data_IF_494486129229
#
_entry.id   IF_494486129229
#
_cell.length_a   1.000
_cell.length_b   1.000
_cell.length_c   1.000
_cell.angle_alpha   90.00
_cell.angle_beta   90.00
_cell.angle_gamma   90.00
#
_symmetry.space_group_name_H-M   'P 1'
#
loop_
_entity.id
_entity.type
_entity.pdbx_description
1 polymer ?
#
# COMPACT_ATOMS: atom_id res chain seq x y z
N UNK A 1 -53.87 -32.50 55.95
CA UNK A 1 -52.60 -33.22 54.90
C UNK A 1 -52.54 -32.28 53.80
N UNK A 2 -51.25 -31.63 53.53
CA UNK A 2 -51.66 -30.78 52.36
C UNK A 2 -50.16 -31.18 51.76
N UNK A 3 -49.92 -31.55 50.56
CA UNK A 3 -48.84 -32.21 49.71
C UNK A 3 -48.41 -31.35 48.74
N UNK A 4 -47.45 -30.52 48.85
CA UNK A 4 -46.18 -29.67 48.23
C UNK A 4 -45.85 -31.01 46.98
N UNK A 5 -46.23 -30.17 45.66
CA UNK A 5 -45.60 -30.85 44.39
C UNK A 5 -44.35 -29.80 44.30
N UNK A 6 -43.42 -30.41 44.12
CA UNK A 6 -41.61 -29.67 44.00
C UNK A 6 -41.68 -29.78 42.46
N UNK A 7 -42.19 -28.70 41.53
CA UNK A 7 -41.87 -28.63 40.03
C UNK A 7 -40.49 -28.53 40.10
N UNK A 8 -39.65 -29.47 39.41
CA UNK A 8 -37.98 -29.00 39.42
C UNK A 8 -37.96 -28.61 37.95
N UNK A 9 -37.90 -27.28 37.40
CA UNK A 9 -37.25 -26.69 36.28
C UNK A 9 -36.19 -27.02 35.69
N UNK A 10 -36.12 -27.70 34.94
CA UNK A 10 -34.72 -28.50 34.36
C UNK A 10 -34.84 -27.17 33.42
N UNK A 11 -33.29 -25.76 33.25
CA UNK A 11 -32.98 -25.53 32.61
C UNK A 11 -31.86 -25.70 31.17
N UNK A 12 -32.38 -26.40 30.51
CA UNK A 12 -31.35 -26.60 29.26
C UNK A 12 -31.01 -25.45 29.09
N UNK A 13 -29.37 -25.49 29.32
CA UNK A 13 -28.41 -24.15 28.53
C UNK A 13 -28.04 -24.48 26.98
N UNK A 14 -28.78 -23.81 26.60
CA UNK A 14 -28.75 -24.14 24.68
C UNK A 14 -27.40 -23.20 24.36
N UNK A 15 -26.40 -23.93 24.48
CA UNK A 15 -24.93 -23.71 24.32
C UNK A 15 -24.96 -23.17 22.58
N UNK A 16 -24.44 -22.02 22.03
CA UNK A 16 -24.50 -21.80 20.66
C UNK A 16 -22.91 -22.92 20.04
N UNK A 17 -23.68 -23.85 19.32
CA UNK A 17 -22.86 -24.58 18.55
C UNK A 17 -22.29 -23.12 17.38
N UNK A 18 -21.08 -22.78 17.60
CA UNK A 18 -20.39 -22.16 16.74
C UNK A 18 -19.93 -23.60 15.87
N UNK A 19 -20.96 -23.19 14.56
CA UNK A 19 -20.36 -24.14 13.36
C UNK A 19 -19.21 -23.61 12.81
N UNK A 20 -18.15 -23.63 13.05
CA UNK A 20 -16.59 -23.67 12.46
C UNK A 20 -17.16 -24.25 11.08
N UNK A 21 -17.58 -23.47 9.82
CA UNK A 21 -17.82 -24.07 8.68
C UNK A 21 -15.97 -24.45 8.18
N UNK A 22 -16.04 -25.51 7.98
CA UNK A 22 -14.91 -25.99 7.23
C UNK A 22 -14.49 -25.35 6.26
N UNK A 23 -13.30 -24.86 6.11
CA UNK A 23 -12.84 -24.23 4.96
C UNK A 23 -13.01 -24.65 3.71
N UNK A 24 -13.37 -24.25 2.97
CA UNK A 24 -13.97 -24.63 1.24
C UNK A 24 -12.50 -25.15 0.96
N UNK A 25 -12.85 -26.21 0.04
CA UNK A 25 -11.34 -26.92 -1.15
C UNK A 25 -10.98 -26.38 -1.98
N UNK A 26 -10.35 -25.37 -1.21
CA UNK A 26 -10.27 -23.92 -2.59
C UNK A 26 -8.87 -24.65 -3.15
N UNK A 27 -8.49 -24.71 -4.55
CA UNK A 27 -7.25 -25.03 -5.18
C UNK A 27 -7.02 -24.16 -6.75
N UNK A 28 -6.36 -24.70 -7.14
CA UNK A 28 -5.07 -23.80 -8.34
C UNK A 28 -4.61 -22.62 -7.92
N UNK A 29 -4.28 -22.04 -9.13
CA UNK A 29 -3.72 -20.69 -8.82
C UNK A 29 -4.34 -19.24 -8.53
N UNK A 30 -3.94 -18.98 -7.29
CA UNK A 30 -3.80 -17.29 -7.73
C UNK A 30 -3.11 -16.45 -7.86
N UNK A 31 -3.41 -15.69 -8.88
CA UNK A 31 -2.32 -14.37 -9.31
C UNK A 31 -2.39 -12.72 -9.11
N UNK A 32 -1.58 -12.76 -7.90
CA UNK A 32 -1.48 -11.05 -7.53
C UNK A 32 -0.30 -10.36 -8.06
N UNK A 33 -1.25 -9.11 -8.64
CA UNK A 33 -0.35 -8.46 -8.71
C UNK A 33 -0.02 -7.35 -7.45
N UNK A 34 0.85 -6.58 -7.21
CA UNK A 34 1.34 -5.85 -6.15
C UNK A 34 2.21 -4.63 -6.08
N UNK A 35 1.87 -3.90 -5.16
CA UNK A 35 3.33 -2.88 -5.32
C UNK A 35 4.39 -3.69 -3.97
N UNK A 36 5.83 -3.02 -4.57
CA UNK A 36 6.81 -3.45 -3.94
C UNK A 36 6.64 -3.37 -2.40
N UNK A 37 6.31 -1.89 -1.87
CA UNK A 37 6.10 -1.74 -0.23
C UNK A 37 5.18 -2.74 0.49
N UNK A 38 4.44 -3.65 -0.44
CA UNK A 38 3.49 -4.80 0.06
C UNK A 38 4.64 -6.02 -0.01
N UNK A 39 5.46 -6.14 -0.46
CA UNK A 39 6.47 -7.23 -0.39
C UNK A 39 6.60 -8.33 0.48
N UNK A 40 7.25 -7.50 1.74
CA UNK A 40 7.11 -8.04 3.07
C UNK A 40 6.11 -8.92 3.62
N UNK A 41 4.58 -7.82 3.63
CA UNK A 41 3.47 -8.71 4.64
C UNK A 41 2.71 -9.11 3.62
N UNK A 42 3.00 -9.27 2.14
CA UNK A 42 2.28 -9.73 1.39
C UNK A 42 2.72 -11.64 1.36
N UNK A 43 4.24 -11.91 1.56
CA UNK A 43 5.43 -12.68 1.94
C UNK A 43 4.48 -13.42 3.02
N UNK A 44 4.12 -12.79 4.01
CA UNK A 44 4.09 -13.65 5.44
C UNK A 44 2.42 -13.74 5.63
N UNK A 45 1.67 -13.06 4.96
CA UNK A 45 0.35 -13.03 4.61
C UNK A 45 -0.20 -14.48 3.91
N UNK A 46 0.89 -14.53 2.82
CA UNK A 46 0.66 -15.87 1.80
C UNK A 46 0.79 -17.20 2.58
N UNK A 47 2.13 -17.01 3.39
CA UNK A 47 2.43 -18.44 4.50
C UNK A 47 1.23 -18.07 5.36
N UNK A 48 1.02 -17.55 5.68
CA UNK A 48 -0.39 -17.81 7.21
C UNK A 48 -1.21 -18.46 6.01
N UNK A 49 -1.71 -17.61 5.09
CA UNK A 49 -3.14 -18.25 4.28
C UNK A 49 -2.87 -19.34 4.18
N UNK A 50 -1.46 -20.14 3.58
CA UNK A 50 -1.61 -21.30 2.80
C UNK A 50 -1.51 -22.39 4.07
N UNK A 51 -1.48 -22.09 5.23
CA UNK A 51 -1.77 -23.19 6.22
C UNK A 51 -2.92 -23.51 6.56
N UNK A 52 -3.63 -22.47 5.99
CA UNK A 52 -5.75 -22.49 5.91
C UNK A 52 -5.90 -23.29 4.71
N UNK A 53 -5.17 -23.09 3.76
CA UNK A 53 -5.58 -23.22 2.00
C UNK A 53 -4.51 -24.01 1.57
N UNK A 54 -3.99 -24.83 1.96
CA UNK A 54 -2.69 -26.05 1.30
C UNK A 54 -2.94 -25.89 -0.41
N UNK A 55 -3.82 -26.11 -0.96
CA UNK A 55 -4.09 -26.47 -2.27
C UNK A 55 -4.18 -25.18 -2.84
N UNK A 56 -4.40 -24.24 -2.91
CA UNK A 56 -3.95 -22.98 -3.77
C UNK A 56 -2.99 -22.43 -3.66
N UNK A 57 -2.21 -22.52 -4.41
CA UNK A 57 -0.68 -21.90 -5.11
C UNK A 57 -0.56 -20.22 -5.55
N UNK A 58 -0.50 -19.74 -4.42
CA UNK A 58 -0.19 -18.09 -4.45
C UNK A 58 0.78 -17.49 -5.44
N UNK A 59 0.76 -16.96 -6.47
CA UNK A 59 1.69 -16.48 -7.19
C UNK A 59 1.20 -14.95 -6.98
N UNK A 60 2.57 -14.77 -6.61
CA UNK A 60 2.42 -13.09 -6.72
C UNK A 60 3.77 -12.18 -7.44
N UNK A 61 3.54 -11.72 -8.06
CA UNK A 61 4.44 -10.29 -9.09
C UNK A 61 4.76 -8.77 -8.10
N UNK A 62 5.07 -8.28 -7.56
CA UNK A 62 5.64 -7.26 -7.43
C UNK A 62 6.55 -6.71 -8.24
N UNK A 63 5.78 -5.33 -8.64
CA UNK A 63 5.59 -4.10 -9.56
C UNK A 63 5.57 -2.78 -8.82
N UNK A 64 5.70 -1.17 -9.22
CA UNK A 64 5.34 -0.43 -9.45
C UNK A 64 4.06 -0.41 -9.32
N UNK A 65 2.62 0.42 -8.83
CA UNK A 65 1.57 -0.07 -8.58
C UNK A 65 0.86 0.73 -10.28
N UNK A 66 1.36 1.64 -11.02
CA UNK A 66 0.60 1.91 -12.15
C UNK A 66 1.45 0.77 -13.14
N UNK A 67 2.32 0.14 -12.88
CA UNK A 67 2.87 -0.67 -13.66
C UNK A 67 2.34 -2.20 -13.47
N UNK A 68 2.10 -2.51 -12.11
CA UNK A 68 0.64 -3.54 -12.05
C UNK A 68 -0.75 -3.51 -12.76
N UNK A 69 -1.03 -2.02 -12.63
CA UNK A 69 -2.44 -2.01 -13.50
C UNK A 69 -2.47 -1.93 -15.15
N UNK A 70 -0.79 -1.60 -15.57
CA UNK A 70 -0.99 -1.82 -16.99
C UNK A 70 -1.01 -2.79 -17.34
N UNK A 71 0.17 -4.16 -16.47
CA UNK A 71 0.10 -5.60 -16.64
C UNK A 71 -1.72 -5.71 -16.76
N UNK A 72 -2.93 -5.58 -16.58
CA UNK A 72 -4.15 -5.87 -16.30
C UNK A 72 -4.52 -5.13 -17.92
N UNK A 73 -4.42 -3.84 -17.87
CA UNK A 73 -5.07 -3.09 -18.73
C UNK A 73 -4.80 -3.21 -20.29
N UNK A 74 -3.07 -3.16 -20.60
CA UNK A 74 -2.45 -2.49 -21.88
C UNK A 74 -1.68 -4.47 -22.12
N UNK A 75 -0.93 -5.14 -21.11
CA UNK A 75 -0.59 -6.55 -21.09
C UNK A 75 -1.42 -7.53 -21.12
N UNK A 76 -2.69 -7.32 -20.82
CA UNK A 76 -3.93 -8.17 -20.57
C UNK A 76 -3.35 -9.69 -19.60
N UNK A 77 -2.67 -9.53 -19.06
CA UNK A 77 -1.99 -10.74 -18.45
C UNK A 77 -3.47 -11.16 -17.47
N UNK A 78 -3.72 -12.60 -17.30
CA UNK A 78 -4.36 -12.77 -16.10
C UNK A 78 -3.90 -12.76 -15.17
N UNK A 79 -4.56 -12.31 -13.87
CA UNK A 79 -4.59 -11.67 -12.56
C UNK A 79 -6.07 -11.57 -11.81
N UNK A 80 -6.02 -12.38 -10.82
CA UNK A 80 -7.17 -12.63 -9.78
C UNK A 80 -7.21 -10.96 -9.10
N UNK A 81 -6.12 -10.36 -8.52
CA UNK A 81 -6.27 -9.27 -7.04
C UNK A 81 -4.88 -8.23 -7.62
N UNK A 82 -5.10 -7.56 -7.55
CA UNK A 82 -4.29 -5.94 -7.69
C UNK A 82 -4.52 -5.63 -6.11
N UNK A 83 -3.24 -5.39 -5.86
CA UNK A 83 -3.02 -4.47 -4.44
C UNK A 83 -1.87 -3.43 -4.52
N UNK A 84 -2.71 -2.22 -4.55
CA UNK A 84 -1.82 -0.75 -4.85
C UNK A 84 -1.45 -0.01 -3.35
N UNK A 85 -0.10 0.48 -3.74
CA UNK A 85 0.07 1.87 -2.68
C UNK A 85 -0.57 3.00 -2.65
N UNK A 86 -1.41 3.05 -3.38
CA UNK A 86 -2.45 4.32 -4.22
C UNK A 86 -3.78 3.66 -4.84
N UNK A 87 -4.88 3.87 -3.48
CA UNK A 87 -5.73 3.73 -3.98
C UNK A 87 -6.55 4.12 -5.64
N UNK A 88 -6.09 5.40 -6.16
CA UNK A 88 -6.53 6.20 -6.79
C UNK A 88 -5.31 5.42 -8.38
N UNK A 89 -4.67 4.74 -7.95
CA UNK A 89 -4.35 3.55 -8.96
C UNK A 89 -5.76 2.70 -9.88
N UNK A 90 -6.02 2.00 -8.91
CA UNK A 90 -7.51 1.50 -9.44
C UNK A 90 -8.37 2.17 -9.49
N UNK A 91 -8.79 3.19 -8.88
CA UNK A 91 -9.65 4.10 -9.31
C UNK A 91 -9.79 4.28 -10.81
N UNK A 92 -8.62 5.13 -11.31
CA UNK A 92 -8.66 5.58 -12.32
C UNK A 92 -7.94 4.96 -13.43
N UNK A 93 -7.02 3.47 -12.89
CA UNK A 93 -6.52 2.79 -14.63
C UNK A 93 -7.69 1.27 -14.49
N UNK A 94 -7.97 0.97 -13.25
CA UNK A 94 -8.95 -0.41 -13.63
C UNK A 94 -10.36 0.02 -13.52
N UNK A 95 -11.09 0.85 -12.63
CA UNK A 95 -12.62 0.81 -12.41
C UNK A 95 -13.07 1.98 -13.86
N UNK A 96 -13.87 1.79 -14.58
CA UNK A 96 -14.68 0.30 -14.67
C UNK A 96 -14.44 -0.94 -15.01
N UNK A 97 -13.24 -0.60 -16.26
CA UNK A 97 -13.59 -1.81 -17.29
C UNK A 97 -12.75 -3.01 -16.86
N UNK A 98 -11.86 -2.92 -15.65
CA UNK A 98 -11.29 -4.54 -15.36
C UNK A 98 -11.47 -4.57 -13.95
N UNK A 99 -11.86 -3.86 -13.56
CA UNK A 99 -12.55 -4.17 -11.95
C UNK A 99 -13.90 -2.56 -11.91
N UNK A 100 -14.56 -3.56 -10.32
CA UNK A 100 -15.65 -2.33 -10.31
C UNK A 100 -15.77 -2.20 -8.87
N UNK A 101 -15.05 -2.53 -7.95
CA UNK A 101 -14.46 -2.09 -6.41
C UNK A 101 -13.42 -1.75 -6.61
N UNK A 102 -12.93 -1.13 -4.68
CA UNK A 102 -11.35 -0.57 -4.72
C UNK A 102 -11.89 -0.49 -2.88
N UNK A 103 -11.00 -1.68 -2.37
CA UNK A 103 -11.09 -1.16 -0.97
C UNK A 103 -10.30 -0.79 -0.41
N UNK A 104 -9.88 0.35 0.04
CA UNK A 104 -8.81 1.23 1.11
C UNK A 104 -8.65 0.50 2.42
N UNK A 105 -7.50 0.24 2.73
CA UNK A 105 -7.02 -1.03 3.45
C UNK A 105 -5.60 -0.55 4.47
N UNK A 106 -5.08 0.17 3.94
CA UNK A 106 -3.80 0.80 4.91
C UNK A 106 -3.32 1.81 4.56
N UNK A 107 -2.73 2.56 5.24
CA UNK A 107 -1.90 4.11 5.19
C UNK A 107 -0.77 3.53 5.28
N UNK A 108 0.61 4.78 5.12
CA UNK A 108 1.67 4.87 5.14
C UNK A 108 2.02 6.10 5.01
N UNK A 109 3.09 6.42 4.91
CA UNK A 109 4.12 8.16 5.16
C UNK A 109 5.25 7.94 4.17
N UNK A 110 5.56 9.26 3.97
CA UNK A 110 6.72 9.28 3.20
C UNK A 110 8.04 9.75 4.22
N UNK A 111 9.28 8.77 3.61
CA UNK A 111 10.34 9.49 4.91
C UNK A 111 11.37 9.37 3.74
N UNK A 112 12.81 9.95 4.67
CA UNK A 112 14.20 9.68 4.03
C UNK A 112 14.88 8.76 4.28
N UNK A 113 14.93 7.69 4.19
CA UNK A 113 15.27 6.42 4.48
C UNK A 113 17.16 6.33 3.93
N UNK A 114 18.32 5.66 4.77
CA UNK A 114 19.52 5.61 4.84
C UNK A 114 19.66 4.41 5.71
N UNK A 115 20.99 4.22 5.30
CA UNK A 115 22.05 3.11 6.44
C UNK A 115 23.14 3.91 7.10
N UNK A 116 23.58 3.33 8.01
CA UNK A 116 24.70 3.83 8.86
C UNK A 116 25.79 4.22 7.78
N UNK A 117 26.11 3.94 7.22
CA UNK A 117 27.18 4.44 5.54
C UNK A 117 26.98 5.41 5.13
N UNK A 118 25.42 6.01 5.07
CA UNK A 118 25.15 7.44 4.42
C UNK A 118 26.16 8.22 4.94
N UNK A 119 26.86 8.92 4.01
CA UNK A 119 27.54 10.53 4.16
C UNK A 119 26.46 11.55 5.12
N UNK A 120 27.18 12.25 5.82
CA UNK A 120 26.52 13.13 7.04
C UNK A 120 25.61 12.35 7.58
N UNK A 121 25.34 10.95 8.50
CA UNK A 121 24.32 9.92 8.78
C UNK A 121 23.79 10.62 10.35
N UNK A 122 24.71 11.34 10.85
CA UNK A 122 24.56 11.99 12.13
C UNK A 122 24.37 13.36 11.96
N UNK A 123 24.18 13.88 10.95
CA UNK A 123 23.61 15.29 10.99
C UNK A 123 22.25 15.62 10.27
N UNK A 124 21.97 14.39 10.04
CA UNK A 124 20.61 14.20 8.92
C UNK A 124 19.55 14.92 10.18
N UNK A 125 18.32 15.80 9.95
CA UNK A 125 17.19 15.53 10.57
C UNK A 125 16.49 16.03 10.17
N UNK A 126 14.76 16.01 10.26
CA UNK A 126 13.73 16.57 9.54
C UNK A 126 13.76 18.34 9.37
N UNK A 127 15.24 18.91 9.71
CA UNK A 127 15.04 20.62 9.47
C UNK A 127 15.81 20.63 8.28
N UNK A 128 16.83 20.03 8.15
CA UNK A 128 18.11 19.66 7.19
C UNK A 128 18.53 18.89 6.05
N UNK A 129 17.31 17.70 5.84
CA UNK A 129 17.43 16.79 5.23
C UNK A 129 18.04 17.35 3.71
N UNK A 130 16.65 17.97 3.30
CA UNK A 130 17.07 18.38 1.81
C UNK A 130 18.46 19.31 1.51
N UNK A 131 18.98 20.29 2.87
CA UNK A 131 20.61 20.83 2.59
C UNK A 131 21.46 19.57 2.65
N UNK A 132 21.15 18.35 2.80
CA UNK A 132 22.51 17.25 3.16
C UNK A 132 22.12 16.34 1.85
N UNK A 133 21.13 16.46 1.04
CA UNK A 133 20.93 15.55 0.06
C UNK A 133 21.82 16.34 -1.64
N UNK A 134 21.20 17.81 -1.15
CA UNK A 134 22.19 18.76 -1.90
C UNK A 134 23.47 18.76 -1.80
N UNK A 135 24.28 18.55 -0.93
CA UNK A 135 25.62 18.27 -0.80
C UNK A 135 26.00 18.04 -1.89
N UNK A 136 27.44 18.56 -2.93
CA UNK A 136 27.56 17.40 -4.31
C UNK A 136 28.36 16.22 -4.29
N UNK A 137 28.59 15.65 -2.99
CA UNK A 137 29.36 14.62 -2.60
C UNK A 137 28.22 13.27 -2.20
N UNK A 138 27.20 13.94 -2.01
CA UNK A 138 26.11 13.40 -1.19
C UNK A 138 24.87 12.36 -2.35
N UNK A 139 24.65 11.13 -2.47
CA UNK A 139 24.09 10.78 -3.64
C UNK A 139 22.45 9.84 -3.47
N UNK A 140 21.20 10.65 -3.48
CA UNK A 140 20.15 9.91 -3.56
C UNK A 140 19.19 9.51 -4.57
N UNK A 141 18.37 8.76 -4.49
CA UNK A 141 17.49 8.89 -5.17
C UNK A 141 15.76 8.07 -5.13
N UNK A 142 15.40 7.69 -5.85
CA UNK A 142 13.55 7.70 -6.12
C UNK A 142 12.76 6.70 -6.88
N UNK A 143 11.84 6.38 -6.89
CA UNK A 143 10.86 5.67 -7.76
C UNK A 143 10.70 6.59 -8.96
N UNK A 144 10.31 5.76 -10.17
CA UNK A 144 9.96 6.40 -11.22
C UNK A 144 8.32 7.10 -11.08
N UNK A 145 7.80 8.00 -11.36
CA UNK A 145 6.85 8.83 -10.97
C UNK A 145 5.97 8.28 -11.85
N UNK A 146 6.13 7.62 -13.25
CA UNK A 146 5.16 7.00 -14.00
C UNK A 146 5.23 5.54 -14.04
N UNK A 147 5.80 4.65 -12.94
CA UNK A 147 5.70 3.20 -12.61
C UNK A 147 5.56 3.21 -11.61
N UNK A 148 5.91 4.25 -10.29
CA UNK A 148 5.43 4.18 -9.10
C UNK A 148 4.99 4.96 -7.86
N UNK A 149 3.78 4.75 -7.75
CA UNK A 149 3.70 5.89 -6.57
C UNK A 149 4.27 6.68 -5.69
N UNK A 150 5.28 5.66 -5.17
CA UNK A 150 6.49 6.33 -4.68
C UNK A 150 7.02 7.45 -5.15
N UNK A 151 7.24 7.07 -6.55
CA UNK A 151 7.38 8.28 -7.30
C UNK A 151 7.06 9.15 -7.00
N UNK A 152 6.03 9.46 -7.93
CA UNK A 152 5.25 10.75 -7.79
C UNK A 152 4.97 11.78 -6.39
N UNK A 153 5.12 10.72 -5.14
CA UNK A 153 4.95 11.19 -4.05
C UNK A 153 6.21 11.68 -3.20
N UNK A 154 7.21 11.25 -4.01
CA UNK A 154 8.54 12.15 -3.93
C UNK A 154 8.51 12.96 -4.56
N UNK A 155 8.35 13.53 -6.11
CA UNK A 155 8.19 14.93 -6.53
C UNK A 155 7.15 15.89 -5.67
N UNK A 156 5.77 14.89 -5.33
CA UNK A 156 5.04 15.68 -4.47
C UNK A 156 6.09 16.27 -2.76
N UNK A 157 6.61 15.91 -1.86
CA UNK A 157 6.91 15.69 -1.19
C UNK A 157 7.87 16.99 -1.48
N UNK A 158 8.71 16.66 -2.47
CA UNK A 158 9.73 17.86 -2.92
C UNK A 158 9.31 19.64 -2.90
N UNK A 159 8.00 19.48 -3.75
CA UNK A 159 7.29 20.51 -3.96
C UNK A 159 6.36 21.17 -2.52
N UNK A 160 6.21 20.23 -1.81
CA UNK A 160 5.44 20.70 -0.18
C UNK A 160 6.80 21.02 0.85
N UNK A 161 7.77 20.34 0.17
CA UNK A 161 9.47 21.26 1.21
C UNK A 161 9.66 22.52 0.44
N UNK A 162 9.31 22.77 -0.49
CA UNK A 162 9.69 24.51 -1.22
C UNK A 162 8.55 25.16 -0.15
N UNK A 163 7.47 25.18 -0.29
CA UNK A 163 6.02 25.95 0.67
C UNK A 163 6.41 25.46 2.12
N UNK A 164 7.10 24.67 2.69
CA UNK A 164 7.25 24.60 4.08
C UNK A 164 8.19 24.90 4.66
N UNK A 165 9.49 24.87 3.90
CA UNK A 165 10.69 25.62 4.25
C UNK A 165 10.98 27.04 3.81
N UNK A 166 9.95 27.62 2.95
CA UNK A 166 10.07 28.39 2.00
C UNK A 166 11.32 29.57 1.82
N UNK A 167 11.53 27.69 1.17
CA UNK A 167 13.03 28.21 0.21
C UNK A 167 12.39 27.49 -1.89
N UNK A 168 11.52 29.00 -2.36
CA UNK A 168 11.46 29.01 -3.82
C UNK A 168 12.64 27.68 -4.46
N UNK A 169 12.68 27.40 -5.35
CA UNK A 169 13.27 26.46 -6.70
C UNK A 169 13.88 25.29 -5.76
N UNK A 170 14.00 25.33 -4.48
CA UNK A 170 14.35 23.85 -3.70
C UNK A 170 13.88 22.56 -4.14
N UNK A 171 12.26 22.24 -4.82
CA UNK A 171 12.01 21.03 -5.69
C UNK A 171 13.10 21.16 -6.97
N UNK A 172 13.07 22.19 -7.48
CA UNK A 172 14.02 21.86 -9.07
C UNK A 172 15.15 21.42 -8.71
N UNK A 173 15.69 22.17 -7.44
CA UNK A 173 17.15 21.61 -7.33
C UNK A 173 17.33 20.45 -6.74
N UNK A 174 16.19 19.65 -6.18
CA UNK A 174 16.32 17.94 -5.84
C UNK A 174 16.10 17.27 -6.80
N UNK A 175 15.15 17.59 -7.57
CA UNK A 175 14.75 16.80 -9.32
C UNK A 175 15.85 16.96 -9.82
N UNK A 176 16.74 18.32 -9.69
CA UNK A 176 17.87 18.00 -11.16
C UNK A 176 19.14 17.24 -10.77
N UNK A 177 19.56 17.00 -9.23
CA UNK A 177 20.47 16.27 -8.68
C UNK A 177 20.32 14.97 -8.91
N UNK A 178 18.54 14.10 -8.58
CA UNK A 178 18.45 13.10 -8.46
C UNK A 178 18.31 11.68 -9.87
N UNK A 179 18.80 12.70 -10.89
CA UNK A 179 18.04 12.00 -12.44
C UNK A 179 18.73 10.66 -12.74
N UNK A 180 19.68 10.53 -11.80
CA UNK A 180 20.51 9.43 -12.16
C UNK A 180 19.86 8.01 -11.57
N UNK A 181 19.40 8.65 -10.31
CA UNK A 181 19.02 7.43 -9.43
C UNK A 181 17.28 7.10 -9.35
N UNK A 182 17.01 6.98 -10.62
CA UNK A 182 15.57 7.11 -10.64
C UNK A 182 15.05 5.48 -11.23
N UNK A 183 14.12 4.25 -10.09
CA UNK A 183 14.31 2.74 -10.40
C UNK A 183 12.77 2.98 -10.52
N UNK A 184 12.42 1.65 -11.25
CA UNK A 184 11.01 1.43 -11.60
C UNK A 184 9.89 1.27 -10.41
N UNK A 185 10.78 1.30 -9.23
CA UNK A 185 9.88 0.75 -8.37
C UNK A 185 10.71 0.81 -6.95
N UNK A 186 10.00 1.15 -6.12
CA UNK A 186 11.10 2.13 -4.64
C UNK A 186 12.24 0.76 -4.26
N UNK A 187 11.44 -0.60 -3.95
CA UNK A 187 12.32 -1.16 -3.36
C UNK A 187 13.41 -1.99 -4.53
N UNK A 188 13.93 -1.37 -5.72
CA UNK A 188 14.86 -1.55 -6.48
C UNK A 188 16.31 -0.21 -6.02
N UNK A 189 15.62 0.42 -4.91
CA UNK A 189 16.64 1.31 -4.41
C UNK A 189 17.41 0.52 -3.40
N UNK A 190 16.99 -0.43 -3.53
CA UNK A 190 17.76 -1.02 -1.34
C UNK A 190 18.54 -1.75 -1.87
N UNK A 191 19.10 -2.42 -2.97
CA UNK A 191 19.95 -3.11 -3.69
C UNK A 191 21.15 -1.59 -3.65
N UNK A 192 21.13 -0.83 -4.01
CA UNK A 192 22.02 0.25 -4.33
C UNK A 192 22.12 0.81 -2.95
N UNK A 193 21.47 0.82 -2.13
CA UNK A 193 21.67 1.30 -0.23
C UNK A 193 22.41 0.14 0.54
N UNK A 194 22.53 -0.80 0.18
CA UNK A 194 22.68 -2.17 0.81
C UNK A 194 24.46 -2.16 0.07
N UNK A 195 24.57 -2.48 -1.04
CA UNK A 195 25.83 -1.88 -1.63
C UNK A 195 26.61 -0.65 -1.26
N UNK A 196 25.67 0.35 -1.23
CA UNK A 196 26.73 1.35 -0.80
C UNK A 196 26.84 2.36 -1.68
N UNK A 197 25.51 2.29 -2.51
CA UNK A 197 26.20 2.95 -4.12
C UNK A 197 25.48 4.44 -4.20
N UNK A 198 24.48 4.55 -2.94
CA UNK A 198 23.33 5.67 -2.74
C UNK A 198 23.30 5.56 -1.29
N UNK A 199 23.53 7.10 -0.85
CA UNK A 199 22.97 7.42 0.50
C UNK A 199 21.80 7.21 1.62
N UNK A 200 21.19 8.39 0.59
CA UNK A 200 19.96 8.90 0.62
C UNK A 200 18.39 8.28 -0.60
N UNK A 201 17.30 7.85 -0.03
CA UNK A 201 16.22 7.37 -0.91
C UNK A 201 15.22 7.89 -0.38
N UNK A 202 14.33 8.76 -1.01
CA UNK A 202 12.79 8.91 -0.74
C UNK A 202 12.21 7.28 -0.50
N UNK A 203 11.58 6.97 0.21
CA UNK A 203 11.05 5.91 0.73
C UNK A 203 9.55 5.60 1.51
N UNK A 204 8.90 4.62 1.45
CA UNK A 204 7.62 4.74 2.57
C UNK A 204 8.43 4.06 3.47
N UNK A 205 8.27 4.85 4.54
CA UNK A 205 8.17 4.42 6.05
C UNK A 205 8.11 2.84 6.30
N UNK A 206 7.44 2.64 5.93
CA UNK A 206 7.09 1.03 6.28
C UNK A 206 7.99 0.67 6.04
N UNK A 207 8.45 0.48 4.30
CA UNK A 207 9.51 -0.26 3.82
C UNK A 207 10.61 0.06 4.58
N UNK A 208 11.27 1.14 5.29
CA UNK A 208 12.52 1.67 6.04
C UNK A 208 12.19 0.84 7.18
N UNK A 209 11.24 0.39 8.02
CA UNK A 209 11.18 -0.42 8.98
C UNK A 209 11.06 -1.86 8.84
N UNK A 210 10.39 -2.26 7.51
CA UNK A 210 11.10 -4.00 7.16
C UNK A 210 11.93 -4.13 6.88
N UNK A 211 12.99 -3.38 6.41
CA UNK A 211 14.10 -3.58 5.59
C UNK A 211 15.40 -2.94 6.95
N UNK A 212 14.66 -2.78 8.25
CA UNK A 212 16.03 -1.98 8.77
C UNK A 212 16.89 -0.83 9.12
N UNK A 213 16.16 -0.01 8.14
CA UNK A 213 16.76 1.02 7.37
C UNK A 213 16.80 1.82 8.58
N UNK A 214 17.40 3.50 8.88
CA UNK A 214 17.48 4.29 9.49
C UNK A 214 16.47 5.03 8.40
N UNK A 215 15.74 5.85 9.34
CA UNK A 215 15.23 7.30 8.45
C UNK A 215 15.05 8.43 9.44
N UNK A 216 14.96 9.04 8.34
CA UNK A 216 14.43 10.53 8.85
C UNK A 216 12.84 10.97 8.28
N UNK A 217 11.80 11.01 9.66
CA UNK A 217 10.38 11.45 9.64
C UNK A 217 10.47 12.63 9.24
N UNK A 218 9.92 13.08 7.97
CA UNK A 218 9.24 14.12 7.57
C UNK A 218 8.02 14.90 8.13
N UNK A 219 8.54 16.05 8.36
CA UNK A 219 6.99 17.27 8.49
C UNK A 219 5.94 16.49 8.15
N UNK A 220 4.66 16.97 9.06
CA UNK A 220 3.22 16.36 8.75
C UNK A 220 2.64 17.11 7.25
N UNK A 221 3.70 18.25 6.97
CA UNK A 221 2.89 19.16 6.06
C UNK A 221 3.49 17.99 4.72
N UNK A 222 4.47 17.63 4.89
CA UNK A 222 5.34 17.28 3.52
C UNK A 222 5.26 15.90 3.63
N UNK A 223 4.91 14.93 4.55
CA UNK A 223 5.29 13.59 4.70
C UNK A 223 3.48 12.64 3.77
N UNK A 224 2.58 12.93 3.35
CA UNK A 224 1.83 12.80 3.01
C UNK A 224 0.49 11.98 4.03
N UNK A 225 0.77 11.79 5.31
CA UNK A 225 0.28 10.75 6.16
C UNK A 225 -0.95 11.60 6.66
N UNK A 226 -1.03 12.82 7.04
CA UNK A 226 -2.00 13.45 7.94
C UNK A 226 -3.23 14.03 7.38
N UNK A 227 -4.48 13.59 7.34
CA UNK A 227 -5.47 13.84 7.26
C UNK A 227 -6.03 15.49 6.80
N UNK A 228 -5.39 16.23 7.94
CA UNK A 228 -5.62 17.63 8.56
C UNK A 228 -4.74 18.43 7.71
N UNK A 229 -3.63 17.82 6.72
CA UNK A 229 -3.19 18.70 5.53
C UNK A 229 -3.73 18.31 4.44
N UNK A 230 -4.43 17.56 3.95
CA UNK A 230 -5.40 16.51 2.85
C UNK A 230 -5.26 18.16 1.53
N UNK A 231 -6.09 19.59 2.14
CA UNK A 231 -5.70 20.53 1.35
C UNK A 231 -4.42 21.10 0.89
N UNK A 232 -3.74 21.56 1.96
CA UNK A 232 -2.36 21.40 1.56
C UNK A 232 -1.55 20.60 0.50
N UNK A 233 -1.42 19.53 1.19
CA UNK A 233 -0.85 18.31 -0.23
C UNK A 233 -1.95 18.48 -1.16
N UNK A 234 -2.64 18.62 -1.26
CA UNK A 234 -3.55 18.84 -2.64
C UNK A 234 -2.91 19.97 -4.10
N UNK A 235 -2.06 20.57 -3.23
CA UNK A 235 -1.50 21.73 -3.79
C UNK A 235 -0.14 21.78 -4.50
N UNK A 236 0.23 20.11 -4.29
CA UNK A 236 1.62 19.52 -5.18
C UNK A 236 0.94 18.28 -5.88
N UNK A 237 1.37 18.90 -7.08
CA UNK A 237 1.04 18.50 -8.16
C UNK A 237 1.82 17.65 -9.44
N UNK A 238 1.56 16.74 -9.78
CA UNK A 238 2.51 15.29 -10.61
C UNK A 238 2.17 15.32 -11.75
N UNK A 239 2.36 15.72 -13.19
CA UNK A 239 1.83 14.63 -14.32
C UNK A 239 2.99 13.69 -14.89
N UNK A 240 1.40 12.39 -14.58
CA UNK A 240 2.22 10.94 -15.09
C UNK A 240 1.76 10.54 -16.86
N UNK A 241 2.50 9.34 -16.94
CA UNK A 241 1.89 8.79 -18.24
C UNK A 241 0.77 8.13 -17.89
N UNK A 242 -0.64 8.85 -18.80
CA UNK A 242 -2.19 8.34 -18.93
C UNK A 242 -2.27 6.92 -19.35
N UNK A 243 -3.86 6.38 -19.61
CA UNK A 243 -4.06 5.44 -20.50
C UNK A 243 -3.54 5.41 -21.62
N UNK A 244 -3.92 6.63 -22.04
CA UNK A 244 -3.66 6.65 -23.97
C UNK A 244 -2.19 6.79 -23.71
N UNK A 245 -1.43 6.60 -25.51
CA UNK A 245 -0.35 7.08 -25.12
C UNK A 245 -0.14 8.67 -25.95
N UNK A 246 0.40 8.98 -25.51
CA UNK A 246 1.04 10.61 -25.86
C UNK A 246 -0.16 11.19 -24.86
N UNK A 247 -1.01 10.77 -23.82
CA UNK A 247 -1.75 11.62 -23.02
C UNK A 247 -1.25 11.42 -21.45
N UNK A 248 -1.23 12.54 -20.86
CA UNK A 248 -0.90 12.52 -19.12
C UNK A 248 -1.96 12.42 -18.21
N UNK A 249 -1.77 11.84 -17.38
CA UNK A 249 -2.35 11.99 -15.98
C UNK A 249 -1.94 12.71 -14.67
N UNK A 250 -2.88 13.56 -14.23
CA UNK A 250 -2.50 14.73 -13.17
C UNK A 250 -2.68 14.08 -11.89
N UNK A 251 -1.84 13.65 -10.99
CA UNK A 251 -1.98 13.56 -9.79
C UNK A 251 -1.99 13.93 -8.73
N UNK A 252 -2.41 14.30 -7.80
CA UNK A 252 -2.79 15.39 -6.59
C UNK A 252 -2.22 14.78 -5.64
N UNK A 253 -1.45 15.67 -4.53
CA UNK A 253 -1.19 14.91 -3.32
C UNK A 253 -2.29 14.83 -2.69
N UNK A 254 -2.24 13.68 -1.37
CA UNK A 254 -3.39 13.36 -0.82
C UNK A 254 -2.75 12.23 0.66
N UNK A 255 -3.32 11.99 1.70
CA UNK A 255 -2.88 11.21 2.76
C UNK A 255 -2.98 9.86 1.82
N UNK A 256 -2.06 8.94 2.27
CA UNK A 256 -1.54 7.41 1.64
C UNK A 256 -2.80 6.81 2.02
N UNK A 257 -3.18 5.96 1.10
CA UNK A 257 -4.25 5.14 1.20
C UNK A 257 -4.00 4.05 0.04
N UNK A 258 -3.49 2.62 0.63
CA UNK A 258 -3.23 1.52 -0.13
C UNK A 258 -4.86 0.60 -0.63
N UNK A 259 -4.83 0.57 -2.02
CA UNK A 259 -6.21 0.08 -2.00
C UNK A 259 -6.01 -1.25 -2.90
N UNK A 260 -6.86 -2.23 -2.93
CA UNK A 260 -6.99 -3.77 -2.73
C UNK A 260 -8.74 -3.97 -3.84
N UNK A 261 -8.50 -4.54 -5.33
CA UNK A 261 -9.29 -5.12 -5.93
C UNK A 261 -9.65 -6.62 -6.44
N UNK A 262 -10.32 -6.94 -7.08
CA UNK A 262 -10.38 -8.70 -7.58
C UNK A 262 -10.91 -8.31 -8.95
N UNK A 263 -10.22 -8.24 -9.83
CA UNK A 263 -9.81 -8.28 -11.46
C UNK A 263 -11.61 -8.67 -12.16
N UNK A 264 -12.47 -8.32 -12.36
CA UNK A 264 -13.59 -8.90 -13.21
C UNK A 264 -13.56 -10.25 -13.86
N UNK A 265 -12.48 -10.32 -14.62
CA UNK A 265 -12.04 -11.38 -15.39
C UNK A 265 -11.03 -12.48 -14.34
N UNK A 266 -11.08 -12.56 -13.20
CA UNK A 266 -10.34 -13.40 -11.94
C UNK A 266 -10.31 -14.56 -12.40
N UNK A 267 -9.22 -15.38 -13.01
CA UNK A 267 -9.07 -16.76 -13.42
C UNK A 267 -9.91 -17.64 -12.02
N UNK A 268 -9.18 -17.39 -10.66
CA UNK A 268 -9.39 -17.88 -9.69
C UNK A 268 -10.29 -16.63 -8.26
N UNK A 269 -11.55 -16.43 -8.78
CA UNK A 269 -12.35 -15.10 -7.69
C UNK A 269 -12.81 -16.08 -6.58
N UNK A 270 -12.78 -17.24 -6.39
CA UNK A 270 -12.92 -17.81 -5.31
C UNK A 270 -11.78 -17.66 -4.13
N UNK A 271 -10.66 -18.13 -4.60
CA UNK A 271 -9.62 -18.07 -3.92
C UNK A 271 -9.18 -16.57 -3.42
N UNK A 272 -9.43 -15.91 -4.78
CA UNK A 272 -9.03 -14.37 -4.61
C UNK A 272 -9.97 -14.09 -3.22
N UNK A 273 -11.18 -14.26 -3.37
CA UNK A 273 -12.14 -13.82 -2.42
C UNK A 273 -11.93 -14.33 -0.61
N UNK A 274 -11.29 -15.68 -0.60
CA UNK A 274 -11.15 -15.76 0.44
C UNK A 274 -9.76 -15.05 1.07
N UNK A 275 -8.99 -15.25 -0.17
CA UNK A 275 -7.36 -14.29 0.24
C UNK A 275 -7.42 -12.91 0.88
N UNK A 276 -8.66 -12.22 -0.29
CA UNK A 276 -9.05 -10.70 0.48
C UNK A 276 -9.35 -10.98 1.85
N UNK A 277 -9.83 -11.95 2.09
CA UNK A 277 -11.04 -12.05 3.28
C UNK A 277 -10.01 -12.02 4.72
N UNK A 278 -9.08 -13.14 4.22
CA UNK A 278 -8.34 -13.14 5.64
C UNK A 278 -6.79 -11.72 5.44
N UNK A 279 -6.64 -11.36 4.74
CA UNK A 279 -5.68 -10.16 3.96
C UNK A 279 -6.56 -9.12 5.17
N UNK A 280 -7.59 -8.76 4.78
CA UNK A 280 -8.40 -7.52 5.38
C UNK A 280 -8.66 -7.79 7.28
N UNK A 281 -8.97 -8.64 7.20
CA UNK A 281 -9.40 -9.40 8.79
C UNK A 281 -8.49 -8.50 9.71
N UNK A 282 -9.05 -8.23 10.91
CA UNK A 282 -8.13 -7.29 11.79
C UNK A 282 -6.90 -8.24 12.77
N UNK A 283 -7.77 -9.40 12.77
CA UNK A 283 -6.80 -10.71 13.85
C UNK A 283 -5.97 -11.44 12.84
N UNK A 284 -5.80 -11.24 11.07
CA UNK A 284 -4.98 -12.09 10.63
C UNK A 284 -4.24 -11.00 9.92
N UNK A 285 -4.08 -10.88 8.08
CA UNK A 285 -3.62 -9.98 7.69
C UNK A 285 -3.55 -8.58 7.72
N UNK A 286 -4.01 -8.24 8.22
CA UNK A 286 -4.07 -6.29 9.41
C UNK A 286 -3.45 -6.69 10.37
N UNK A 287 -3.69 -7.55 11.15
CA UNK A 287 -1.85 -7.30 11.92
C UNK A 287 -0.62 -7.51 11.87
N UNK A 288 -0.50 -8.56 10.84
CA UNK A 288 0.79 -8.55 9.81
C UNK A 288 0.95 -7.05 8.95
N UNK A 289 -0.06 -6.82 8.76
CA UNK A 289 0.64 -5.31 8.28
C UNK A 289 0.85 -4.06 9.10
N UNK A 290 0.06 -4.27 10.20
CA UNK A 290 0.81 -3.01 11.39
C UNK A 290 1.76 -3.42 11.64
N UNK A 291 2.28 -4.94 11.75
CA UNK A 291 3.56 -4.77 12.52
C UNK A 291 4.47 -4.65 11.55
N UNK A 292 4.24 -4.47 9.82
CA UNK A 292 5.03 -4.04 9.04
C UNK A 292 5.22 -2.75 8.81
N UNK A 293 4.62 -1.92 9.67
CA UNK A 293 4.87 -0.60 9.43
C UNK A 293 3.70 0.24 8.83
N UNK A 294 2.44 -0.41 8.21
CA UNK A 294 1.11 -0.30 7.30
C UNK A 294 0.12 -0.20 8.13
N UNK A 295 -0.21 1.02 9.03
CA UNK A 295 -1.28 0.84 9.94
C UNK A 295 -2.57 0.93 8.83
N UNK A 296 -3.72 0.09 10.06
CA UNK A 296 -5.41 -0.15 9.47
C UNK A 296 -6.01 1.13 8.70
N UNK A 297 -6.75 1.27 7.79
CA UNK A 297 -7.70 2.65 7.74
C UNK A 297 -9.09 1.81 7.72
N UNK A 298 -9.05 0.52 7.76
CA UNK A 298 -10.91 -0.45 7.25
C UNK A 298 -11.72 -0.29 8.87
N UNK A 299 -13.54 -0.04 8.39
CA UNK A 299 -14.02 0.03 7.47
C UNK A 299 -12.94 1.59 7.18
N UNK A 300 -13.38 2.32 5.37
CA UNK A 300 -13.87 3.02 4.74
C UNK A 300 -14.63 3.16 3.69
N UNK A 301 -15.65 4.17 3.35
CA UNK A 301 -16.55 4.36 2.69
C UNK A 301 -16.04 3.52 1.02
N UNK A 302 -16.68 2.50 0.53
CA UNK A 302 -16.75 2.04 -1.14
C UNK A 302 -17.86 2.58 -2.03
N UNK A 303 -17.60 3.26 -3.02
CA UNK A 303 -18.69 4.38 -3.68
C UNK A 303 -19.56 3.24 -4.22
N UNK A 304 -18.84 1.72 -5.01
CA UNK A 304 -19.72 0.86 -5.22
C UNK A 304 -19.84 -0.24 -4.57
N UNK A 305 -20.44 -0.25 -3.70
CA UNK A 305 -21.01 -1.25 -2.23
C UNK A 305 -21.22 -1.72 -2.59
N UNK A 306 -22.03 -1.97 -3.18
CA UNK A 306 -23.21 -3.01 -4.51
C UNK A 306 -22.35 -4.20 -5.02
N UNK A 307 -21.19 -3.50 -5.56
CA UNK A 307 -20.70 -4.74 -6.14
C UNK A 307 -19.39 -4.97 -5.47
N UNK A 308 -19.35 -4.84 -4.02
CA UNK A 308 -18.21 -5.79 -3.21
C UNK A 308 -18.90 -7.32 -2.93
N UNK A 309 -18.13 -8.26 -3.29
CA UNK A 309 -18.67 -9.48 -2.52
C UNK A 309 -19.11 -9.50 -1.43
N UNK A 310 -20.20 -10.23 -0.90
CA UNK A 310 -20.73 -10.18 0.61
C UNK A 310 -19.63 -10.63 1.47
N UNK A 311 -19.00 -11.77 1.58
CA UNK A 311 -17.75 -12.26 2.34
C UNK A 311 -16.95 -10.63 2.49
N UNK A 312 -16.94 -9.79 1.64
CA UNK A 312 -15.71 -8.48 1.72
C UNK A 312 -16.15 -7.03 2.63
N UNK A 313 -17.75 -7.03 2.29
CA UNK A 313 -18.96 -5.78 2.90
C UNK A 313 -18.27 -5.97 3.90
N UNK A 314 -17.95 -6.67 5.35
CA UNK A 314 -17.75 -5.88 6.43
C UNK A 314 -16.09 -5.25 6.48
N UNK A 315 -15.77 -5.12 5.25
CA UNK A 315 -14.42 -4.13 5.72
C UNK A 315 -14.86 -3.09 4.84
N UNK A 316 -15.70 -2.64 4.21
CA UNK A 316 -16.16 -1.56 3.87
C UNK A 316 -17.24 -0.75 4.29
N UNK A 317 -17.56 0.81 4.26
CA UNK A 317 -19.19 1.24 4.84
C UNK A 317 -19.67 1.63 3.57
N UNK A 318 -20.93 1.14 3.50
CA UNK A 318 -21.34 2.05 2.50
C UNK A 318 -21.80 3.53 2.85
N UNK A 319 -21.66 4.43 1.25
CA UNK A 319 -21.31 5.42 1.49
C UNK A 319 -22.65 6.47 2.01
#
# INVERSE_FOLDING_TARGET
MKRLFSILLCSILLLPFAFTQKPADLKGDLIIFHAGSLSVPMKEIKAEFNKLYPNVNVLMESAGSVECARKVTDLKKPCDIVATSDYKVIDKMLIPANADWNIRFAANEMCIAYTDKAKYNSQINARNWYEILLKPDVIFGRADPNADPCGYRSVMCMQLTETYYKKPGLANQLLAKDQNYIRPKEVDLLALMESHNMDYMFQYKSVAVQHNLKFVVLPDQVNLKNVKYAEDYSKAVVDIKGKEPGKTEQMKGEPMIYGVTIIKNAPNREAATAFLEFMLSKDKGMKIMEKDGQPSVIPMEEKNYAAVPDRLKPFVKKP
#
